data_IF_335305785882
#
_entry.id   IF_335305785882
#
_cell.length_a   1.000
_cell.length_b   1.000
_cell.length_c   1.000
_cell.angle_alpha   90.00
_cell.angle_beta   90.00
_cell.angle_gamma   90.00
#
_symmetry.space_group_name_H-M   'P 1'
#
loop_
_entity.id
_entity.type
_entity.pdbx_description
1 polymer ?
#
# COMPACT_ATOMS: atom_id res chain seq x y z
N UNK A 1 2.03 -14.60 6.55
CA UNK A 1 1.87 -12.95 6.09
C UNK A 1 2.70 -12.35 6.51
N UNK A 2 2.98 -10.56 5.87
CA UNK A 2 3.88 -9.78 6.31
C UNK A 2 3.94 -9.68 7.94
N UNK A 3 3.00 -9.70 8.75
CA UNK A 3 3.29 -9.73 10.32
C UNK A 3 3.92 -10.74 11.14
N UNK A 4 3.88 -11.79 10.16
CA UNK A 4 4.79 -12.42 10.36
C UNK A 4 5.94 -13.24 10.04
N UNK A 5 6.40 -11.89 9.30
CA UNK A 5 8.08 -12.28 8.65
C UNK A 5 8.81 -10.93 9.43
N UNK A 6 7.93 -9.47 9.40
CA UNK A 6 8.14 -8.32 9.72
C UNK A 6 7.33 -8.19 11.68
N UNK A 7 7.72 -9.04 12.44
CA UNK A 7 7.59 -8.82 13.84
C UNK A 7 8.02 -8.01 14.48
N UNK A 8 7.22 -7.23 15.69
CA UNK A 8 7.92 -6.80 16.47
C UNK A 8 9.25 -7.08 17.30
N UNK A 9 10.08 -6.05 17.29
CA UNK A 9 11.20 -6.60 18.19
C UNK A 9 10.91 -6.49 19.59
N UNK A 10 11.74 -6.21 20.60
CA UNK A 10 11.28 -6.28 22.08
C UNK A 10 11.07 -4.64 22.68
N UNK A 11 11.41 -3.59 22.03
CA UNK A 11 10.91 -2.57 22.13
C UNK A 11 9.37 -2.28 21.28
N UNK A 12 8.71 -3.12 20.67
CA UNK A 12 7.39 -2.52 19.92
C UNK A 12 7.84 -2.41 18.44
N UNK A 13 8.93 -1.82 18.20
CA UNK A 13 8.96 -1.21 16.73
C UNK A 13 9.09 -2.65 15.61
N UNK A 14 8.46 -2.53 14.41
CA UNK A 14 8.49 -2.98 13.17
C UNK A 14 10.05 -3.42 13.39
N UNK A 15 10.53 -4.51 12.49
CA UNK A 15 11.89 -4.55 11.88
C UNK A 15 12.64 -3.88 10.96
N UNK A 16 11.11 -3.90 9.76
CA UNK A 16 11.69 -2.97 8.48
C UNK A 16 10.10 -1.95 8.45
N UNK A 17 10.52 -0.25 7.83
CA UNK A 17 9.62 0.04 7.44
C UNK A 17 9.35 0.18 6.11
N UNK A 18 7.65 -0.29 5.94
CA UNK A 18 7.31 -0.16 4.44
C UNK A 18 6.68 1.07 3.32
N UNK A 19 7.38 1.63 2.72
CA UNK A 19 6.34 2.27 2.36
C UNK A 19 6.43 2.08 0.50
N UNK A 20 5.09 2.72 0.58
CA UNK A 20 4.56 2.66 -0.92
C UNK A 20 4.21 3.50 -1.79
N UNK A 21 4.14 3.44 -3.13
CA UNK A 21 3.58 4.34 -4.43
C UNK A 21 2.68 3.40 -5.22
N UNK A 22 1.21 4.30 -5.19
CA UNK A 22 0.33 3.67 -6.27
C UNK A 22 0.68 4.32 -7.60
N UNK A 23 0.79 3.91 -8.64
CA UNK A 23 0.66 4.15 -9.68
C UNK A 23 -0.81 4.08 -10.68
N UNK A 24 -1.72 4.87 -10.97
CA UNK A 24 -2.65 5.43 -11.47
C UNK A 24 -3.04 4.27 -12.85
N UNK A 25 -2.00 3.29 -13.19
CA UNK A 25 -1.79 2.08 -14.25
C UNK A 25 -3.53 1.54 -14.79
N UNK A 26 -4.47 1.26 -13.49
CA UNK A 26 -5.65 0.58 -13.40
C UNK A 26 -6.95 1.21 -13.60
N UNK A 27 -6.27 2.43 -13.60
CA UNK A 27 -7.83 4.13 -13.71
C UNK A 27 -7.38 4.04 -15.17
N UNK A 28 -6.87 3.67 -16.12
CA UNK A 28 -6.63 3.39 -17.71
C UNK A 28 -7.86 2.69 -18.11
N UNK A 29 -8.38 1.28 -17.00
CA UNK A 29 -8.92 0.88 -17.57
C UNK A 29 -10.66 0.59 -17.26
N UNK A 30 -11.43 -0.28 -17.58
CA UNK A 30 -12.87 -0.55 -18.22
C UNK A 30 -13.25 -0.27 -16.03
N UNK A 31 -14.52 0.58 -15.81
CA UNK A 31 -14.40 0.89 -14.77
C UNK A 31 -14.90 -0.25 -13.89
N UNK A 32 -15.18 -1.28 -14.23
CA UNK A 32 -15.50 -2.81 -13.26
C UNK A 32 -14.01 -2.64 -12.94
N UNK A 33 -13.02 -2.69 -13.84
CA UNK A 33 -11.92 -3.00 -13.43
C UNK A 33 -11.32 -2.31 -11.89
N UNK A 34 -12.11 -0.91 -11.69
CA UNK A 34 -11.50 0.44 -10.98
C UNK A 34 -11.52 0.04 -9.74
N UNK A 35 -12.98 -1.13 -9.16
CA UNK A 35 -12.72 -1.66 -7.79
C UNK A 35 -11.80 -2.39 -6.96
N UNK A 36 -11.07 -2.97 -8.47
CA UNK A 36 -9.97 -3.88 -7.41
C UNK A 36 -8.43 -2.95 -7.43
N UNK A 37 -8.80 -1.87 -8.06
CA UNK A 37 -7.71 -0.89 -7.32
C UNK A 37 -8.20 -0.31 -6.48
N UNK A 38 -9.11 0.56 -5.98
CA UNK A 38 -9.56 0.95 -4.75
C UNK A 38 -9.16 0.29 -3.81
N UNK A 39 -9.35 -1.33 -3.66
CA UNK A 39 -9.11 -2.50 -2.86
C UNK A 39 -7.81 -2.32 -2.73
N UNK A 40 -7.17 -2.76 -3.31
CA UNK A 40 -5.46 -2.22 -3.45
C UNK A 40 -4.77 -1.34 -2.98
N UNK A 41 -5.44 -0.27 -3.31
CA UNK A 41 -4.74 1.02 -2.76
C UNK A 41 -5.18 0.71 -0.99
N UNK A 42 -6.33 0.91 -0.55
CA UNK A 42 -6.60 0.75 0.72
C UNK A 42 -5.66 -0.23 1.46
N UNK A 43 -5.84 -1.71 1.24
CA UNK A 43 -4.62 -2.95 1.41
C UNK A 43 -3.73 -1.84 1.89
N UNK A 44 -2.97 -1.65 0.70
CA UNK A 44 -1.39 -1.28 0.95
C UNK A 44 -1.78 0.29 1.63
N UNK A 45 -2.42 1.15 1.86
CA UNK A 45 -2.85 2.00 3.00
C UNK A 45 -2.40 1.39 4.71
N UNK A 46 -2.96 0.08 4.88
CA UNK A 46 -2.91 -0.36 5.73
C UNK A 46 -2.16 -0.80 6.28
N UNK A 47 -1.01 -1.59 4.78
CA UNK A 47 -0.50 -2.76 5.19
C UNK A 47 1.39 -1.23 5.98
N UNK A 48 1.29 -0.36 4.74
CA UNK A 48 2.33 0.89 5.36
C UNK A 48 1.93 1.43 6.38
N UNK A 49 1.26 1.83 7.09
CA UNK A 49 0.54 2.37 8.25
C UNK A 49 1.36 1.11 9.56
N UNK A 50 0.95 0.41 9.70
CA UNK A 50 0.91 -1.18 10.47
C UNK A 50 2.62 -1.33 10.42
N UNK A 51 3.45 -0.53 9.54
CA UNK A 51 4.37 -0.93 9.35
C UNK A 51 5.14 0.16 9.58
N UNK A 52 4.66 1.30 9.99
CA UNK A 52 5.18 2.39 10.09
C UNK A 52 5.43 3.30 8.99
N UNK A 53 5.42 3.12 7.94
CA UNK A 53 5.67 3.95 6.72
C UNK A 53 4.71 4.45 6.01
N UNK A 54 4.30 4.74 4.86
CA UNK A 54 3.30 5.56 4.43
C UNK A 54 3.27 4.88 2.72
N UNK A 55 1.55 5.14 2.81
CA UNK A 55 1.41 4.87 1.46
C UNK A 55 0.83 6.43 0.52
N UNK A 56 1.74 6.41 -0.64
CA UNK A 56 0.92 7.81 -1.71
C UNK A 56 0.46 6.87 -2.72
N UNK A 57 -1.01 7.54 -2.85
CA UNK A 57 -1.53 7.25 -3.96
C UNK A 57 -1.36 8.29 -5.09
N UNK A 58 -0.77 8.44 -6.09
CA UNK A 58 -1.22 9.07 -7.51
C UNK A 58 -2.59 9.06 -7.84
N UNK A 59 -2.78 10.42 -7.99
CA UNK A 59 -4.25 10.43 -8.49
C UNK A 59 -4.69 11.12 -10.29
N UNK A 60 -2.97 11.38 -11.02
CA UNK A 60 -2.98 11.46 -12.23
C UNK A 60 -1.43 10.54 -12.81
N UNK A 61 -1.92 10.41 -14.19
CA UNK A 61 -0.57 9.90 -15.09
C UNK A 61 -0.31 10.93 -16.32
N UNK A 62 0.63 11.50 -16.40
CA UNK A 62 0.52 12.12 -17.78
C UNK A 62 2.18 11.26 -18.26
N UNK A 63 1.69 11.02 -19.43
CA UNK A 63 2.86 10.08 -20.16
C UNK A 63 3.88 10.84 -20.67
#
# INVERSE_FOLDING_TARGET
TVDRINRTDNQGNRLVRINAVGFPVQFIRAPHLQATGIRFATLMRELTYRNGGTFVGLNDFRP
#
